data_IF_435524595271
#
_entry.id   IF_435524595271
#
_cell.length_a   1.000
_cell.length_b   1.000
_cell.length_c   1.000
_cell.angle_alpha   90.00
_cell.angle_beta   90.00
_cell.angle_gamma   90.00
#
_symmetry.space_group_name_H-M   'P 1'
#
loop_
_entity.id
_entity.type
_entity.pdbx_description
1 polymer ?
#
# COMPACT_ATOMS: atom_id res chain seq x y z
N UNK A 1 -58.03 7.77 -21.31
CA UNK A 1 -57.52 8.30 -19.66
C UNK A 1 -57.00 9.39 -19.99
N UNK A 2 -57.69 10.81 -19.21
CA UNK A 2 -56.98 12.22 -19.31
C UNK A 2 -55.34 12.52 -19.01
N UNK A 3 -54.30 12.02 -19.54
CA UNK A 3 -53.00 11.69 -19.65
C UNK A 3 -52.42 13.49 -19.60
N UNK A 4 -53.05 14.43 -19.69
CA UNK A 4 -53.08 15.74 -20.19
C UNK A 4 -53.28 16.54 -18.88
N UNK A 5 -54.42 15.93 -18.30
CA UNK A 5 -54.18 17.01 -17.21
C UNK A 5 -53.49 16.20 -15.95
N UNK A 6 -53.00 15.09 -15.94
CA UNK A 6 -52.23 14.49 -14.90
C UNK A 6 -51.02 15.24 -15.55
N UNK A 7 -50.48 15.18 -16.64
CA UNK A 7 -49.12 15.76 -16.51
C UNK A 7 -49.18 17.45 -16.28
N UNK A 8 -50.75 18.07 -16.45
CA UNK A 8 -50.59 19.96 -15.75
C UNK A 8 -50.22 19.69 -14.55
N UNK A 9 -50.80 18.57 -13.62
CA UNK A 9 -51.03 18.49 -12.41
C UNK A 9 -49.40 18.39 -11.94
N UNK A 10 -48.49 17.74 -12.08
CA UNK A 10 -47.04 16.55 -11.87
C UNK A 10 -46.25 17.86 -12.50
N UNK A 11 -46.75 18.98 -13.41
CA UNK A 11 -45.45 19.89 -14.04
C UNK A 11 -45.59 20.91 -12.49
N UNK A 12 -46.79 21.22 -11.83
CA UNK A 12 -47.07 22.60 -11.21
C UNK A 12 -46.80 21.64 -10.27
N UNK A 13 -46.82 20.63 -9.60
CA UNK A 13 -46.15 19.88 -8.36
C UNK A 13 -44.49 20.15 -8.52
N UNK A 14 -43.79 19.16 -9.10
CA UNK A 14 -43.05 19.15 -9.30
C UNK A 14 -42.07 20.29 -9.28
N UNK A 15 -42.67 21.69 -9.95
CA UNK A 15 -42.51 23.14 -10.18
C UNK A 15 -42.00 23.53 -8.51
N UNK A 16 -43.46 23.03 -7.36
CA UNK A 16 -43.29 23.38 -6.43
C UNK A 16 -42.78 23.20 -5.10
N UNK A 17 -41.95 22.14 -5.66
CA UNK A 17 -40.92 20.91 -4.72
C UNK A 17 -39.67 21.27 -4.82
N UNK A 18 -39.18 21.82 -6.30
CA UNK A 18 -37.86 22.23 -6.81
C UNK A 18 -37.96 24.05 -6.57
N UNK A 19 -39.28 24.62 -6.13
CA UNK A 19 -38.82 26.03 -5.58
C UNK A 19 -39.04 25.53 -3.81
N UNK A 20 -38.59 24.61 -2.99
CA UNK A 20 -38.51 23.74 -2.38
C UNK A 20 -36.65 23.94 -1.92
N UNK A 21 -36.02 24.46 -2.52
CA UNK A 21 -34.99 24.89 -2.21
C UNK A 21 -34.10 24.20 -1.41
N UNK A 22 -34.51 24.64 -0.21
CA UNK A 22 -34.39 24.08 1.19
C UNK A 22 -34.12 22.43 1.65
N UNK A 23 -35.03 21.84 1.48
CA UNK A 23 -35.30 20.35 1.57
C UNK A 23 -34.82 19.76 0.02
N UNK A 24 -34.94 20.03 -1.10
CA UNK A 24 -33.98 19.29 -2.37
C UNK A 24 -32.49 19.81 -1.97
N UNK A 25 -31.95 20.76 -1.51
CA UNK A 25 -30.78 20.96 -1.29
C UNK A 25 -29.81 19.65 -0.10
N UNK A 26 -31.18 19.66 0.97
CA UNK A 26 -30.37 18.90 1.91
C UNK A 26 -30.65 17.21 1.67
N UNK A 27 -31.76 17.09 0.39
CA UNK A 27 -31.64 15.57 0.38
C UNK A 27 -30.68 15.34 -0.85
N UNK A 28 -30.45 16.21 -1.70
CA UNK A 28 -29.64 15.81 -3.26
C UNK A 28 -28.07 15.97 -2.68
N UNK A 29 -27.64 17.53 -2.46
CA UNK A 29 -26.79 17.88 -2.42
C UNK A 29 -25.58 17.68 -0.81
N UNK A 30 -26.58 17.92 0.09
CA UNK A 30 -25.56 17.74 1.54
C UNK A 30 -25.16 16.18 1.83
N UNK A 31 -26.33 15.30 1.51
CA UNK A 31 -25.38 13.77 1.05
C UNK A 31 -24.59 13.53 -0.08
N UNK A 32 -24.74 14.43 -1.32
CA UNK A 32 -23.51 14.59 -2.80
C UNK A 32 -22.02 14.65 -1.87
N UNK A 33 -22.26 15.96 -1.32
CA UNK A 33 -21.00 16.36 -0.66
C UNK A 33 -20.18 15.86 0.64
N UNK A 34 -20.95 15.61 1.78
CA UNK A 34 -21.03 15.50 2.89
C UNK A 34 -20.33 14.19 2.91
N UNK A 35 -20.83 12.77 1.94
CA UNK A 35 -20.76 11.12 1.91
C UNK A 35 -19.20 11.20 1.88
N UNK A 36 -18.82 12.11 0.06
CA UNK A 36 -17.05 11.90 -0.32
C UNK A 36 -16.33 12.50 0.68
N UNK A 37 -16.86 13.72 1.18
CA UNK A 37 -16.04 14.70 2.37
C UNK A 37 -15.48 14.04 3.16
N UNK A 38 -16.54 12.94 4.44
CA UNK A 38 -16.29 12.05 5.16
C UNK A 38 -15.94 10.76 4.82
N UNK A 39 -15.90 10.11 3.63
CA UNK A 39 -14.95 9.31 2.94
C UNK A 39 -13.64 9.46 3.12
N UNK A 40 -13.47 10.31 2.43
CA UNK A 40 -11.84 11.23 2.16
C UNK A 40 -11.22 11.14 3.32
N UNK A 41 -12.28 12.25 4.40
CA UNK A 41 -11.80 12.33 5.89
C UNK A 41 -10.97 11.03 6.59
N UNK A 42 -12.26 9.56 5.92
CA UNK A 42 -11.34 8.33 6.99
C UNK A 42 -9.97 7.62 6.20
N UNK A 43 -10.22 7.78 4.48
CA UNK A 43 -9.50 7.17 4.41
C UNK A 43 -7.99 7.89 4.32
N UNK A 44 -8.18 9.56 4.58
CA UNK A 44 -6.96 10.39 4.70
C UNK A 44 -6.26 9.67 6.24
N UNK A 45 -7.16 10.02 7.30
CA UNK A 45 -6.67 9.39 8.42
C UNK A 45 -6.04 7.61 8.20
N UNK A 46 -6.73 7.20 8.09
CA UNK A 46 -6.10 5.52 8.00
C UNK A 46 -5.03 5.54 6.99
N UNK A 47 -4.31 6.45 6.18
CA UNK A 47 -3.39 6.12 5.41
C UNK A 47 -1.84 7.40 6.28
N UNK A 48 -2.91 8.01 7.05
CA UNK A 48 -1.75 8.99 8.16
C UNK A 48 -1.46 7.92 9.52
N UNK A 49 -2.55 7.09 9.86
CA UNK A 49 -2.26 5.98 10.90
C UNK A 49 -1.83 5.15 10.52
N UNK A 50 -1.79 4.82 9.49
CA UNK A 50 -1.00 3.23 8.14
C UNK A 50 0.33 3.80 8.75
N UNK A 51 0.92 2.46 9.32
CA UNK A 51 2.84 2.81 9.70
C UNK A 51 3.62 2.52 8.50
N UNK A 52 3.97 3.43 8.44
CA UNK A 52 5.07 3.57 7.50
C UNK A 52 6.46 2.68 8.08
N UNK A 53 6.42 2.17 6.73
CA UNK A 53 7.92 1.10 7.46
C UNK A 53 8.88 1.93 6.91
N UNK A 54 9.93 1.90 8.38
CA UNK A 54 11.01 2.85 8.09
C UNK A 54 12.18 1.69 7.88
N UNK A 55 12.46 2.43 6.68
CA UNK A 55 14.31 2.22 6.41
C UNK A 55 15.12 1.89 7.50
N UNK A 56 16.08 0.68 7.82
CA UNK A 56 16.99 0.77 8.95
C UNK A 56 17.98 -0.05 7.82
N UNK A 57 19.09 0.78 7.87
CA UNK A 57 20.38 0.95 7.10
C UNK A 57 21.56 -0.02 8.01
N UNK A 58 21.89 -1.21 7.86
CA UNK A 58 22.77 -1.43 8.85
C UNK A 58 24.63 -1.70 8.16
N UNK A 59 25.09 -1.20 8.29
CA UNK A 59 26.78 -1.04 7.68
C UNK A 59 27.60 -2.09 8.73
N UNK A 60 28.65 -2.77 8.42
CA UNK A 60 29.42 -3.48 8.45
C UNK A 60 28.36 -4.67 9.10
N UNK A 61 27.35 -5.45 8.56
CA UNK A 61 26.57 -6.92 8.96
C UNK A 61 27.47 -7.90 9.15
N UNK A 62 28.97 -7.84 8.46
CA UNK A 62 29.85 -8.89 8.66
C UNK A 62 30.24 -8.60 10.16
N UNK A 63 30.21 -8.01 10.93
CA UNK A 63 31.23 -7.89 11.83
C UNK A 63 30.25 -8.24 13.22
N UNK A 64 28.80 -8.43 12.77
CA UNK A 64 28.38 -8.60 13.98
C UNK A 64 28.59 -10.15 14.38
N UNK A 65 28.38 -10.21 16.41
CA UNK A 65 28.77 -11.84 16.96
C UNK A 65 27.50 -12.29 16.59
N UNK A 66 28.36 -13.87 15.88
CA UNK A 66 27.13 -15.02 15.65
C UNK A 66 25.99 -15.14 16.95
N UNK A 67 26.54 -14.86 18.12
CA UNK A 67 25.60 -15.37 19.57
C UNK A 67 25.29 -14.54 20.71
N UNK A 68 24.96 -13.72 20.67
CA UNK A 68 22.84 -13.72 19.61
C UNK A 68 22.58 -12.85 18.77
N UNK A 69 22.47 -13.92 17.99
CA UNK A 69 22.50 -13.61 16.44
C UNK A 69 21.60 -12.43 16.34
N UNK A 70 21.60 -10.91 15.88
CA UNK A 70 20.74 -9.95 15.42
C UNK A 70 20.14 -10.25 14.18
N UNK A 71 20.98 -10.06 13.24
CA UNK A 71 20.27 -10.59 11.70
C UNK A 71 20.10 -12.23 11.28
N UNK A 72 19.14 -11.91 10.91
CA UNK A 72 18.11 -13.11 10.29
C UNK A 72 18.75 -12.72 8.51
N UNK A 73 18.07 -14.16 7.51
CA UNK A 73 18.07 -13.49 6.15
C UNK A 73 16.93 -12.77 5.60
N UNK A 74 16.08 -12.15 6.16
CA UNK A 74 14.83 -11.48 5.82
C UNK A 74 14.97 -10.00 7.32
N UNK A 75 15.90 -9.38 7.53
CA UNK A 75 15.80 -8.53 9.09
C UNK A 75 16.12 -9.25 10.47
N UNK A 76 15.97 -8.46 11.50
CA UNK A 76 16.16 -8.35 12.94
C UNK A 76 15.90 -10.02 13.09
N UNK A 77 16.57 -10.47 13.75
CA UNK A 77 16.14 -11.78 14.76
C UNK A 77 14.88 -10.99 15.74
N UNK A 78 13.52 -11.92 15.39
CA UNK A 78 12.51 -11.61 16.03
C UNK A 78 12.20 -11.49 17.61
N UNK A 79 13.21 -11.89 18.37
CA UNK A 79 13.50 -11.75 20.10
C UNK A 79 13.76 -10.51 20.34
N UNK A 80 14.38 -9.28 19.20
CA UNK A 80 14.51 -8.05 20.01
C UNK A 80 13.74 -7.13 19.44
N UNK A 81 12.45 -7.74 19.42
CA UNK A 81 11.18 -6.50 18.95
C UNK A 81 10.26 -6.90 19.87
N UNK A 82 10.35 -6.00 20.94
CA UNK A 82 9.09 -5.75 22.42
C UNK A 82 7.71 -6.10 21.66
N UNK A 83 7.28 -6.56 21.13
CA UNK A 83 6.02 -7.34 20.48
C UNK A 83 6.04 -8.43 19.66
N UNK A 84 7.35 -8.60 19.85
CA UNK A 84 7.63 -10.19 18.40
C UNK A 84 7.46 -9.55 17.24
N UNK A 85 6.34 -10.79 16.36
CA UNK A 85 6.79 -10.79 14.87
C UNK A 85 5.51 -9.89 14.84
N UNK A 86 4.78 -8.92 15.38
CA UNK A 86 3.84 -7.76 14.78
C UNK A 86 4.85 -6.94 14.39
N UNK A 87 5.44 -6.51 14.65
CA UNK A 87 6.20 -5.59 14.19
C UNK A 87 7.56 -5.78 13.41
N UNK A 88 7.78 -6.90 13.12
CA UNK A 88 8.72 -6.86 11.91
C UNK A 88 8.52 -6.27 10.61
N UNK A 89 6.99 -6.14 10.18
CA UNK A 89 6.82 -5.70 8.72
C UNK A 89 6.69 -4.15 8.99
N UNK A 90 7.38 -3.42 10.11
CA UNK A 90 7.59 -2.27 10.42
C UNK A 90 8.69 -1.48 9.89
N UNK A 91 10.08 -2.67 9.82
CA UNK A 91 11.33 -2.28 9.61
C UNK A 91 11.48 -3.04 8.12
N UNK A 92 11.75 -1.95 7.02
CA UNK A 92 12.50 -2.84 5.98
C UNK A 92 14.48 -2.65 5.93
N UNK A 93 14.89 -3.45 6.13
CA UNK A 93 16.34 -4.00 6.65
C UNK A 93 16.88 -3.73 5.77
N UNK A 94 17.61 -2.80 5.08
CA UNK A 94 19.43 -2.76 4.12
C UNK A 94 20.70 -2.98 4.84
N UNK A 95 20.76 -4.34 4.63
CA UNK A 95 22.26 -4.92 4.99
C UNK A 95 23.21 -4.47 4.09
N UNK A 96 24.06 -3.70 4.23
CA UNK A 96 25.81 -3.97 3.55
C UNK A 96 26.29 -5.12 4.37
N UNK A 97 26.29 -6.32 2.83
CA UNK A 97 27.62 -7.58 3.60
C UNK A 97 28.28 -7.86 2.51
N UNK A 98 29.14 -7.46 2.94
CA UNK A 98 30.71 -7.47 1.93
C UNK A 98 30.84 -9.35 2.28
N UNK A 99 29.83 -9.83 1.49
CA UNK A 99 30.46 -11.34 0.94
C UNK A 99 30.68 -11.12 -0.58
N UNK A 100 31.46 -11.51 -0.67
CA UNK A 100 32.04 -11.02 -2.52
C UNK A 100 30.99 -11.73 -3.38
N UNK A 101 30.66 -10.89 -4.78
CA UNK A 101 30.02 -12.01 -6.01
C UNK A 101 30.82 -12.88 -6.32
N UNK A 102 30.68 -13.95 -5.64
CA UNK A 102 31.49 -15.08 -6.56
C UNK A 102 30.48 -15.77 -7.19
N UNK A 103 29.82 -14.90 -8.75
CA UNK A 103 28.96 -15.99 -9.22
C UNK A 103 30.33 -16.69 -9.98
N UNK A 104 30.83 -18.26 -9.40
CA UNK A 104 30.78 -19.26 -10.50
C UNK A 104 29.65 -19.36 -11.60
N UNK A 105 30.49 -19.08 -12.76
CA UNK A 105 29.74 -19.75 -13.57
C UNK A 105 30.26 -21.28 -14.17
N UNK A 106 29.62 -22.48 -13.92
CA UNK A 106 29.86 -23.63 -14.26
C UNK A 106 28.35 -23.91 -15.64
N UNK A 107 29.32 -24.10 -17.09
CA UNK A 107 28.39 -24.20 -17.87
C UNK A 107 27.27 -25.63 -17.93
N UNK A 108 26.45 -25.52 -19.09
CA UNK A 108 26.21 -26.57 -20.11
C UNK A 108 25.38 -27.76 -19.44
N UNK A 109 24.02 -28.08 -19.32
CA UNK A 109 23.35 -28.73 -20.16
C UNK A 109 22.11 -28.52 -20.18
N UNK A 110 21.78 -28.35 -21.86
CA UNK A 110 19.82 -27.99 -22.60
C UNK A 110 19.16 -29.68 -21.88
N UNK A 111 18.33 -29.72 -21.81
CA UNK A 111 17.01 -30.48 -22.37
C UNK A 111 15.91 -30.89 -20.99
N UNK A 112 15.00 -30.08 -21.28
CA UNK A 112 13.68 -30.20 -22.00
C UNK A 112 12.70 -31.30 -20.78
N UNK A 113 11.78 -30.27 -20.10
CA UNK A 113 9.95 -30.61 -20.09
C UNK A 113 9.59 -30.50 -18.98
N UNK A 114 8.45 -29.48 -18.72
CA UNK A 114 7.29 -29.48 -18.16
C UNK A 114 6.83 -30.81 -16.76
N UNK A 115 6.67 -29.60 -15.89
CA UNK A 115 5.07 -29.11 -15.34
C UNK A 115 5.13 -28.06 -14.34
N UNK A 116 3.44 -27.44 -14.57
CA UNK A 116 2.96 -26.96 -13.96
C UNK A 116 2.81 -25.63 -13.18
N UNK A 117 2.23 -24.27 -13.52
CA UNK A 117 2.57 -23.17 -12.72
C UNK A 117 0.97 -22.87 -11.58
N UNK A 118 0.95 -21.98 -11.65
CA UNK A 118 1.47 -20.50 -10.82
C UNK A 118 0.86 -19.69 -9.33
N UNK A 119 1.63 -19.21 -8.67
CA UNK A 119 1.54 -18.48 -7.85
C UNK A 119 2.30 -17.37 -7.04
N UNK A 120 2.94 -16.00 -7.95
CA UNK A 120 3.48 -15.33 -7.75
C UNK A 120 3.21 -13.98 -7.74
N UNK A 121 2.58 -13.03 -6.85
CA UNK A 121 2.37 -11.75 -6.09
C UNK A 121 3.44 -11.29 -6.68
N UNK A 122 3.21 -10.52 -8.40
CA UNK A 122 3.75 -9.92 -9.45
C UNK A 122 3.63 -8.58 -8.63
N UNK A 123 5.52 -7.99 -8.35
CA UNK A 123 6.13 -6.85 -8.04
C UNK A 123 5.55 -5.69 -8.84
N UNK A 124 4.77 -5.05 -8.13
CA UNK A 124 3.75 -3.72 -8.48
C UNK A 124 4.81 -2.65 -8.76
N UNK A 125 4.60 -1.97 -10.21
CA UNK A 125 5.70 -0.61 -10.45
C UNK A 125 6.01 0.17 -9.19
N UNK A 126 7.08 0.04 -9.07
CA UNK A 126 7.61 1.27 -7.47
C UNK A 126 7.30 2.67 -8.24
N UNK A 127 6.73 3.43 -6.94
CA UNK A 127 6.60 4.91 -6.92
C UNK A 127 7.81 5.85 -7.01
N UNK A 128 7.62 6.53 -7.93
CA UNK A 128 8.15 7.36 -8.79
C UNK A 128 9.08 8.17 -7.06
N UNK A 129 10.16 7.69 -6.91
CA UNK A 129 10.82 8.53 -5.92
C UNK A 129 11.39 7.53 -5.24
N UNK A 130 11.60 6.53 -4.68
CA UNK A 130 12.33 4.97 -4.67
C UNK A 130 13.72 5.36 -4.95
N UNK A 131 14.77 5.70 -4.47
CA UNK A 131 16.17 5.89 -4.42
C UNK A 131 16.39 3.57 -4.45
N UNK A 132 17.09 3.90 -5.75
CA UNK A 132 17.54 2.40 -5.43
C UNK A 132 18.19 2.39 -4.45
N UNK A 133 18.51 0.54 -3.29
CA UNK A 133 18.70 0.13 -2.79
C UNK A 133 20.09 0.40 -2.93
N UNK A 134 20.99 0.34 -4.04
CA UNK A 134 22.19 0.67 -4.35
C UNK A 134 22.53 1.83 -3.59
N UNK A 135 21.66 2.97 -3.86
CA UNK A 135 22.08 4.68 -4.03
C UNK A 135 21.42 5.00 -2.32
N UNK A 136 21.04 4.59 -1.42
CA UNK A 136 20.68 4.56 -0.28
C UNK A 136 21.90 3.82 0.70
N UNK A 137 22.33 2.58 -0.21
CA UNK A 137 23.86 2.29 0.58
C UNK A 137 25.20 3.11 0.39
N UNK A 138 24.92 3.92 -0.71
CA UNK A 138 25.80 4.93 -1.18
C UNK A 138 25.94 5.87 -0.26
N UNK A 139 24.53 6.41 0.14
CA UNK A 139 24.21 7.78 0.54
C UNK A 139 24.55 7.88 2.07
N UNK A 140 24.69 6.49 3.01
CA UNK A 140 24.87 6.77 4.24
C UNK A 140 26.53 6.69 4.86
#
# INVERSE_FOLDING_TARGET
MSWKNIKLIFMREVRDQLRDRRTLFMITILPLFLYPMLGLGVVQMMLTFSEQQRVVVILNADELPDSPAFLNDDGIHPDWYENGKKDTARLRILAERTTGAVSTAAPDTLTSTADGPPDAPVAGPGRRGEKSDAELLAAA
#
